data_IF_071417288569
#
_entry.id   IF_071417288569
#
_cell.length_a   1.000
_cell.length_b   1.000
_cell.length_c   1.000
_cell.angle_alpha   90.00
_cell.angle_beta   90.00
_cell.angle_gamma   90.00
#
_symmetry.space_group_name_H-M   'P 1'
#
loop_
_entity.id
_entity.type
_entity.pdbx_description
1 polymer ?
#
# COMPACT_ATOMS: atom_id res chain seq x y z
N UNK A 1 55.92 18.81 -12.03
CA UNK A 1 54.41 18.72 -12.55
C UNK A 1 54.16 17.49 -12.26
N UNK A 2 54.27 16.17 -12.49
CA UNK A 2 54.09 14.87 -12.68
C UNK A 2 53.75 14.35 -11.08
N UNK A 3 54.00 15.06 -9.98
CA UNK A 3 53.83 14.40 -9.04
C UNK A 3 52.48 14.82 -8.16
N UNK A 4 52.31 16.19 -8.66
CA UNK A 4 51.28 16.99 -8.49
C UNK A 4 49.83 16.32 -8.94
N UNK A 5 49.76 15.84 -10.45
CA UNK A 5 48.41 15.11 -10.93
C UNK A 5 48.19 13.92 -9.98
N UNK A 6 49.52 13.31 -9.18
CA UNK A 6 48.97 12.02 -8.83
C UNK A 6 47.69 12.51 -7.68
N UNK A 7 47.99 13.16 -6.89
CA UNK A 7 46.93 13.48 -5.28
C UNK A 7 45.91 14.05 -5.70
N UNK A 8 45.77 14.95 -6.53
CA UNK A 8 44.38 15.07 -7.42
C UNK A 8 43.36 14.21 -7.58
N UNK A 9 44.26 12.70 -8.61
CA UNK A 9 43.24 11.82 -8.55
C UNK A 9 43.11 10.78 -7.77
N UNK A 10 43.75 10.86 -6.31
CA UNK A 10 43.36 10.02 -5.32
C UNK A 10 42.65 10.63 -4.71
N UNK A 11 42.16 11.83 -4.49
CA UNK A 11 40.91 12.40 -3.99
C UNK A 11 39.16 11.89 -4.31
N UNK A 12 39.34 12.15 -6.16
CA UNK A 12 38.54 11.41 -6.78
C UNK A 12 37.75 10.33 -6.07
N UNK A 13 38.34 9.28 -5.53
CA UNK A 13 37.69 8.15 -5.27
C UNK A 13 37.29 8.08 -4.03
N UNK A 14 37.18 9.13 -2.99
CA UNK A 14 36.42 8.94 -1.78
C UNK A 14 34.73 9.58 -1.36
N UNK A 15 33.83 9.71 -3.31
CA UNK A 15 33.38 10.40 -2.45
C UNK A 15 31.60 9.25 -3.17
N UNK A 16 32.29 8.20 -3.53
CA UNK A 16 31.43 7.06 -3.25
C UNK A 16 31.06 6.59 -2.23
N UNK A 17 31.01 7.79 -1.07
CA UNK A 17 29.46 6.74 -0.24
C UNK A 17 28.90 6.47 -1.28
N UNK A 18 28.45 5.13 -1.19
CA UNK A 18 27.13 4.19 -1.69
C UNK A 18 26.33 4.34 0.01
N UNK A 19 25.49 5.39 0.11
CA UNK A 19 24.83 5.70 0.49
C UNK A 19 23.89 4.05 0.80
N UNK A 20 24.66 3.27 1.62
CA UNK A 20 23.41 2.01 2.02
C UNK A 20 22.30 2.77 2.71
N UNK A 21 21.05 3.22 2.26
CA UNK A 21 19.80 3.45 3.04
C UNK A 21 19.94 2.76 3.94
N UNK A 22 19.82 2.40 5.22
CA UNK A 22 19.10 1.16 6.00
C UNK A 22 18.01 1.03 5.35
N UNK A 23 18.20 -0.31 5.20
CA UNK A 23 16.44 -0.73 4.85
C UNK A 23 15.57 -0.40 5.88
N UNK A 24 14.41 0.35 5.25
CA UNK A 24 13.55 0.62 6.63
C UNK A 24 12.58 -0.33 6.62
N UNK A 25 12.17 -0.70 7.96
CA UNK A 25 11.77 -2.11 8.44
C UNK A 25 10.15 -1.50 8.84
N UNK A 26 9.07 -1.74 7.65
CA UNK A 26 7.84 -0.99 7.65
C UNK A 26 6.87 -2.35 8.58
N UNK A 27 7.28 -3.31 9.00
CA UNK A 27 6.21 -4.48 9.02
C UNK A 27 6.73 -5.89 10.13
N UNK A 28 8.18 -5.05 10.71
CA UNK A 28 8.55 -5.68 11.94
C UNK A 28 7.43 -6.12 13.25
N UNK A 29 6.63 -4.98 13.56
CA UNK A 29 5.93 -5.05 14.25
C UNK A 29 4.57 -6.22 13.79
N UNK A 30 4.87 -6.86 13.19
CA UNK A 30 4.08 -8.30 12.53
C UNK A 30 4.75 -9.53 12.50
N UNK A 31 6.19 -9.82 12.87
CA UNK A 31 7.21 -10.35 13.03
C UNK A 31 6.94 -11.62 14.25
N UNK A 32 6.07 -11.48 15.15
CA UNK A 32 5.10 -12.42 15.76
C UNK A 32 3.65 -13.16 15.20
N UNK A 33 3.39 -12.53 14.18
CA UNK A 33 2.43 -12.90 13.36
C UNK A 33 2.74 -13.51 11.80
N UNK A 34 3.64 -13.17 11.70
CA UNK A 34 4.10 -13.81 10.05
C UNK A 34 5.83 -14.19 9.81
N UNK A 35 5.68 -15.44 9.13
CA UNK A 35 7.28 -15.60 8.63
C UNK A 35 8.43 -14.58 8.46
N UNK A 36 9.54 -14.72 8.25
CA UNK A 36 10.82 -14.07 8.31
C UNK A 36 10.27 -13.37 6.25
N UNK A 37 9.93 -14.67 5.57
CA UNK A 37 9.91 -14.20 4.47
C UNK A 37 8.65 -13.26 3.93
N UNK A 38 7.49 -13.57 4.76
CA UNK A 38 6.31 -12.70 4.51
C UNK A 38 6.90 -11.04 4.83
N UNK A 39 7.46 -11.40 6.27
CA UNK A 39 7.61 -9.53 6.33
C UNK A 39 8.67 -8.90 5.88
N UNK A 40 9.94 -9.81 4.38
CA UNK A 40 10.41 -9.22 4.12
C UNK A 40 10.20 -8.95 2.56
N UNK A 41 8.64 -9.65 2.43
CA UNK A 41 7.62 -9.22 1.78
C UNK A 41 6.76 -7.95 1.54
N UNK A 42 5.81 -8.23 2.72
CA UNK A 42 5.66 -6.40 2.95
C UNK A 42 6.74 -5.42 3.24
N UNK A 43 8.05 -5.63 3.48
CA UNK A 43 8.41 -4.31 3.63
C UNK A 43 9.13 -3.92 2.07
N UNK A 44 9.28 -5.18 1.04
CA UNK A 44 9.40 -4.95 -0.08
C UNK A 44 8.13 -4.01 -1.19
N UNK A 45 6.99 -4.51 -0.55
CA UNK A 45 5.92 -3.60 -0.94
C UNK A 45 6.12 -2.32 -0.37
N UNK A 46 6.02 -1.88 0.43
CA UNK A 46 6.27 -0.86 1.34
C UNK A 46 7.18 0.08 0.67
N UNK A 47 8.42 -0.23 0.24
CA UNK A 47 9.41 0.00 -0.21
C UNK A 47 9.01 0.58 -1.92
N UNK A 48 8.67 -0.33 -2.50
CA UNK A 48 8.37 0.15 -3.82
C UNK A 48 7.00 0.83 -4.04
N UNK A 49 6.23 0.66 -3.08
CA UNK A 49 5.15 2.32 -3.20
C UNK A 49 5.57 3.23 -2.63
N UNK A 50 6.66 3.51 -1.73
CA UNK A 50 7.09 4.65 -1.10
C UNK A 50 8.13 5.01 -2.37
N UNK A 51 8.68 4.44 -3.48
CA UNK A 51 9.51 5.12 -4.38
C UNK A 51 8.81 5.39 -5.18
N UNK A 52 7.15 5.12 -5.57
CA UNK A 52 6.43 5.60 -6.66
C UNK A 52 5.97 6.67 -6.49
N UNK A 53 5.63 6.76 -5.65
CA UNK A 53 4.47 8.34 -4.64
C UNK A 53 6.03 9.28 -4.20
N UNK A 54 7.05 9.08 -4.41
CA UNK A 54 8.12 10.22 -4.25
C UNK A 54 8.31 10.40 -5.24
N UNK A 55 8.40 10.00 -6.57
CA UNK A 55 8.36 10.66 -7.99
C UNK A 55 7.32 11.60 -7.76
N UNK A 56 6.19 11.79 -7.19
CA UNK A 56 5.02 12.41 -7.48
C UNK A 56 4.71 13.69 -6.37
N UNK A 57 4.70 13.07 -5.52
CA UNK A 57 4.64 14.10 -4.00
C UNK A 57 6.08 13.91 -3.33
N UNK A 58 6.94 15.19 -4.29
CA UNK A 58 8.21 15.11 -3.98
C UNK A 58 8.21 16.43 -2.74
N UNK A 59 7.90 15.83 -1.36
CA UNK A 59 8.51 16.91 0.15
C UNK A 59 9.98 16.28 0.53
N UNK A 60 10.38 17.03 1.20
CA UNK A 60 11.44 16.57 2.11
C UNK A 60 10.83 15.70 3.40
N UNK A 61 9.87 15.91 3.83
CA UNK A 61 9.28 14.73 5.09
C UNK A 61 7.80 13.84 4.06
N UNK A 62 8.82 12.59 4.37
CA UNK A 62 7.83 11.35 3.42
C UNK A 62 6.33 11.52 3.91
N UNK A 63 6.39 11.83 5.47
CA UNK A 63 4.96 11.79 5.78
C UNK A 63 3.88 12.58 5.26
N UNK A 64 4.32 13.79 4.89
CA UNK A 64 3.83 14.34 4.00
C UNK A 64 3.66 13.87 3.13
N UNK A 65 4.16 12.98 1.89
CA UNK A 65 3.82 12.43 0.85
C UNK A 65 2.52 11.77 0.93
N UNK A 66 3.05 10.69 1.97
CA UNK A 66 2.16 9.96 2.58
C UNK A 66 0.47 10.45 2.46
N UNK A 67 0.19 11.25 2.95
CA UNK A 67 -0.80 12.33 3.36
C UNK A 67 -1.29 12.78 2.40
N UNK A 68 -0.52 13.26 1.69
CA UNK A 68 -0.84 14.18 -0.15
C UNK A 68 -1.05 12.87 -0.94
N UNK A 69 -1.00 11.03 -0.99
CA UNK A 69 -1.17 10.20 -1.56
C UNK A 69 -2.94 9.87 -1.13
N UNK A 70 -3.13 10.06 0.25
CA UNK A 70 -4.68 9.98 1.01
C UNK A 70 -5.54 10.87 0.44
N UNK A 71 -5.07 12.33 0.77
CA UNK A 71 -5.88 13.33 -0.02
C UNK A 71 -6.95 13.28 -1.22
N UNK A 72 -5.23 12.31 -2.43
CA UNK A 72 -6.13 12.52 -3.33
C UNK A 72 -6.63 11.42 -3.15
N UNK A 73 -6.79 10.02 -3.03
CA UNK A 73 -7.91 9.25 -2.75
C UNK A 73 -9.19 9.83 -2.27
N UNK A 74 -9.31 10.85 -1.18
CA UNK A 74 -10.28 10.86 -0.98
C UNK A 74 -11.28 11.99 -1.84
N UNK A 75 -10.76 12.24 -3.49
CA UNK A 75 -10.99 13.19 -4.19
C UNK A 75 -11.15 12.47 -5.31
N UNK A 76 -10.01 11.58 -5.24
CA UNK A 76 -10.16 10.66 -6.39
C UNK A 76 -9.64 11.01 -7.30
N UNK A 77 -8.72 11.60 -7.36
CA UNK A 77 -7.51 12.29 -8.19
C UNK A 77 -5.72 11.59 -8.39
N UNK A 78 -6.29 10.15 -7.81
CA UNK A 78 -4.31 9.69 -8.26
C UNK A 78 -3.96 9.62 -8.78
N UNK A 79 -3.12 10.22 -9.30
CA UNK A 79 -2.11 9.92 -10.87
C UNK A 79 -1.94 8.26 -11.51
N UNK A 80 -2.38 8.27 -12.65
CA UNK A 80 -2.38 6.51 -12.99
C UNK A 80 -1.21 6.00 -12.62
N UNK A 81 0.40 7.17 -12.78
CA UNK A 81 1.75 7.17 -13.16
C UNK A 81 1.82 6.23 -11.79
N UNK A 82 1.44 6.50 -10.55
CA UNK A 82 1.69 5.90 -9.10
C UNK A 82 1.75 4.21 -9.86
N UNK A 83 0.45 3.66 -10.44
CA UNK A 83 0.30 2.41 -10.85
C UNK A 83 0.98 1.68 -11.70
N UNK A 84 1.26 2.48 -12.61
CA UNK A 84 2.27 1.53 -14.02
C UNK A 84 3.53 1.76 -13.78
N UNK A 85 3.87 1.28 -13.04
CA UNK A 85 5.23 1.26 -12.24
C UNK A 85 5.22 -0.94 -13.01
N UNK A 86 6.74 -1.18 -13.51
CA UNK A 86 7.02 -3.02 -13.47
C UNK A 86 7.32 -3.33 -12.51
N UNK A 87 8.01 -3.16 -11.52
CA UNK A 87 8.59 -3.37 -10.03
C UNK A 87 7.37 -3.90 -9.38
N UNK A 88 6.07 -2.74 -9.65
CA UNK A 88 4.77 -2.91 -8.58
C UNK A 88 4.11 -4.06 -9.33
N UNK A 89 3.93 -3.89 -10.75
CA UNK A 89 3.30 -5.13 -11.31
C UNK A 89 4.14 -6.53 -11.51
N UNK A 90 5.13 -6.60 -10.74
CA UNK A 90 6.18 -8.01 -10.56
C UNK A 90 6.28 -8.07 -9.07
N UNK A 91 6.04 -7.27 -8.22
CA UNK A 91 5.91 -7.45 -7.00
C UNK A 91 4.67 -8.01 -6.55
N UNK A 92 3.33 -7.67 -7.32
CA UNK A 92 1.58 -7.67 -7.30
C UNK A 92 2.24 -9.19 -7.53
N UNK A 93 2.68 -9.67 -8.64
CA UNK A 93 2.51 -11.06 -9.41
C UNK A 93 3.19 -11.87 -8.54
N UNK A 94 4.04 -11.82 -7.81
CA UNK A 94 5.65 -12.35 -6.94
C UNK A 94 4.27 -12.88 -5.52
N UNK A 95 3.04 -11.52 -5.03
CA UNK A 95 2.60 -11.45 -3.70
C UNK A 95 1.27 -12.58 -4.05
N UNK A 96 0.41 -12.50 -5.40
CA UNK A 96 -0.39 -13.21 -5.49
C UNK A 96 -0.43 -14.81 -5.49
N UNK A 97 1.10 -15.31 -5.66
CA UNK A 97 1.78 -16.29 -5.73
C UNK A 97 2.26 -16.51 -4.47
N UNK A 98 1.69 -15.74 -3.60
CA UNK A 98 1.94 -16.13 -1.86
C UNK A 98 1.47 -16.61 -0.90
N UNK A 99 1.59 -17.14 -0.08
CA UNK A 99 0.32 -17.74 0.97
C UNK A 99 -0.21 -16.08 2.03
N UNK A 100 0.73 -15.17 1.34
CA UNK A 100 0.60 -14.01 2.25
C UNK A 100 -0.86 -13.38 1.71
N UNK A 101 -0.89 -13.08 0.37
CA UNK A 101 -2.27 -12.90 -0.40
C UNK A 101 -3.38 -12.82 0.42
N UNK A 102 -2.89 -14.28 0.53
CA UNK A 102 -4.85 -14.94 1.19
C UNK A 102 -4.45 -14.22 2.53
N UNK A 103 -3.85 -14.31 3.29
CA UNK A 103 -3.70 -14.05 4.45
C UNK A 103 -3.99 -12.32 4.59
N UNK A 104 -4.18 -11.58 3.80
CA UNK A 104 -4.22 -9.95 3.83
C UNK A 104 -5.73 -9.83 3.34
N UNK A 105 -6.11 -10.08 2.11
CA UNK A 105 -7.31 -10.46 1.60
C UNK A 105 -8.10 -11.37 0.66
N UNK A 106 -9.58 -10.73 0.70
CA UNK A 106 -10.54 -11.69 0.09
C UNK A 106 -11.16 -11.19 -0.97
N UNK A 107 -11.58 -12.10 -1.86
CA UNK A 107 -12.37 -12.14 -3.18
C UNK A 107 -13.89 -12.08 -2.96
N UNK A 108 -14.22 -10.78 -3.29
CA UNK A 108 -16.05 -10.58 -3.21
C UNK A 108 -16.38 -10.58 -4.48
N UNK A 109 -17.73 -11.20 -4.67
CA UNK A 109 -18.31 -11.16 -6.01
C UNK A 109 -19.40 -9.93 -5.57
N UNK A 110 -19.55 -9.21 -6.30
CA UNK A 110 -20.79 -8.09 -6.38
C UNK A 110 -21.52 -8.74 -7.97
N UNK A 111 -23.01 -8.63 -8.00
CA UNK A 111 -23.62 -8.74 -9.03
C UNK A 111 -23.65 -7.35 -9.48
N UNK A 112 -23.34 -7.26 -10.65
CA UNK A 112 -23.27 -5.91 -11.35
C UNK A 112 -24.88 -5.95 -12.01
N UNK A 113 -25.73 -5.34 -10.91
CA UNK A 113 -26.61 -4.55 -11.64
C UNK A 113 -26.71 -3.45 -12.87
N UNK A 114 -26.49 -4.29 -13.54
CA UNK A 114 -26.92 -3.51 -14.88
C UNK A 114 -28.29 -3.10 -15.09
N UNK A 115 -28.76 -1.58 -14.69
CA UNK A 115 -29.95 -1.03 -14.98
C UNK A 115 -29.60 -1.05 -16.65
N UNK A 116 -29.63 -1.43 -17.73
CA UNK A 116 -29.77 -2.00 -18.96
C UNK A 116 -31.03 -2.72 -19.11
N UNK A 117 -32.02 -1.84 -19.39
CA UNK A 117 -33.04 -2.60 -19.55
C UNK A 117 -33.22 -2.45 -21.64
N UNK A 118 -32.47 -4.14 -21.40
CA UNK A 118 -32.26 -4.50 -23.18
C UNK A 118 -33.82 -5.12 -22.53
N UNK A 119 -34.77 -4.56 -23.95
CA UNK A 119 -36.08 -5.87 -23.84
C UNK A 119 -35.52 -6.66 -24.83
N UNK A 120 -34.88 -7.71 -24.43
CA UNK A 120 -34.51 -9.23 -24.69
C UNK A 120 -35.48 -9.85 -24.39
N UNK A 121 -36.26 -11.02 -24.61
CA UNK A 121 -37.27 -11.89 -24.38
C UNK A 121 -36.11 -13.18 -24.57
N UNK A 122 -35.46 -13.09 -23.75
CA UNK A 122 -34.27 -14.42 -22.85
C UNK A 122 -34.38 -14.98 -21.60
N UNK A 123 -35.27 -15.53 -21.01
CA UNK A 123 -35.11 -15.81 -19.34
C UNK A 123 -33.77 -16.59 -18.87
N UNK A 124 -33.00 -16.39 -19.20
CA UNK A 124 -31.83 -17.24 -18.70
C UNK A 124 -29.99 -16.36 -19.00
N UNK A 125 -30.12 -14.81 -18.75
CA UNK A 125 -29.01 -14.37 -18.51
C UNK A 125 -28.47 -14.41 -17.29
N UNK A 126 -27.50 -15.29 -17.04
CA UNK A 126 -26.75 -15.13 -15.78
C UNK A 126 -25.82 -13.45 -15.54
N UNK A 127 -26.41 -12.72 -15.14
CA UNK A 127 -26.09 -10.93 -14.37
C UNK A 127 -24.16 -10.89 -14.41
N UNK A 128 -23.63 -10.51 -15.34
CA UNK A 128 -22.28 -10.37 -14.58
C UNK A 128 -21.90 -10.49 -13.41
N UNK A 129 -21.08 -11.26 -12.76
CA UNK A 129 -20.44 -11.10 -11.88
C UNK A 129 -18.76 -10.17 -11.78
N UNK A 130 -18.85 -9.04 -10.91
CA UNK A 130 -17.15 -8.53 -11.08
C UNK A 130 -16.81 -9.01 -9.50
N UNK A 131 -15.66 -9.58 -9.63
CA UNK A 131 -14.72 -9.96 -8.77
C UNK A 131 -14.10 -8.49 -8.18
N UNK A 132 -13.77 -8.36 -7.01
CA UNK A 132 -13.66 -7.45 -5.95
C UNK A 132 -12.75 -8.19 -4.78
N UNK A 133 -11.16 -7.52 -4.41
CA UNK A 133 -10.45 -7.93 -3.73
C UNK A 133 -10.94 -6.86 -2.25
N UNK A 134 -10.78 -7.27 -1.07
CA UNK A 134 -10.88 -5.99 -0.09
C UNK A 134 -10.28 -6.76 0.89
N UNK A 135 -9.28 -5.98 1.93
CA UNK A 135 -8.79 -6.49 3.61
C UNK A 135 -9.58 -7.82 3.95
N UNK A 136 -9.06 -9.40 4.11
CA UNK A 136 -10.14 -9.68 4.86
C UNK A 136 -10.01 -9.81 6.90
N UNK A 137 -11.37 -9.33 6.62
CA UNK A 137 -11.72 -8.59 8.28
C UNK A 137 -10.95 -9.37 9.09
N UNK A 138 -11.83 -10.83 9.20
CA UNK A 138 -11.43 -12.02 10.32
C UNK A 138 -9.78 -12.89 9.83
N UNK A 139 -8.94 -11.61 8.98
CA UNK A 139 -7.76 -12.37 8.37
C UNK A 139 -6.51 -12.16 9.63
N UNK A 140 -5.56 -12.71 9.25
CA UNK A 140 -4.27 -12.70 10.51
C UNK A 140 -3.85 -11.47 9.95
N UNK A 141 -3.93 -10.95 8.84
CA UNK A 141 -3.12 -9.62 9.06
C UNK A 141 -3.91 -8.40 9.67
N UNK A 142 -5.19 -8.23 9.91
CA UNK A 142 -6.12 -7.13 10.05
C UNK A 142 -5.79 -7.22 11.82
N UNK A 143 -5.98 -8.50 12.15
CA UNK A 143 -5.75 -8.89 13.50
C UNK A 143 -4.77 -8.86 14.21
N UNK A 144 -3.10 -9.24 13.65
CA UNK A 144 -2.37 -8.88 13.54
C UNK A 144 -1.73 -7.00 14.33
N UNK A 145 -2.18 -6.11 13.06
CA UNK A 145 -2.39 -5.12 13.46
C UNK A 145 -2.52 -4.31 14.63
N UNK A 146 -4.39 -5.02 14.77
CA UNK A 146 -4.82 -4.51 15.95
C UNK A 146 -4.36 -4.71 17.24
N UNK A 147 -3.91 -6.01 17.70
CA UNK A 147 -2.69 -6.69 18.50
C UNK A 147 -1.52 -5.66 18.72
N UNK A 148 -1.02 -5.53 18.14
CA UNK A 148 0.79 -5.18 17.86
C UNK A 148 0.32 -3.26 18.14
N UNK A 149 -0.68 -2.64 17.50
CA UNK A 149 -0.67 -1.58 17.49
C UNK A 149 -0.66 -0.78 18.90
N UNK A 150 -0.32 0.25 19.31
CA UNK A 150 -0.47 1.21 20.61
C UNK A 150 -2.02 2.12 20.13
N UNK A 151 -1.17 3.11 19.25
CA UNK A 151 -2.00 3.75 19.25
C UNK A 151 -3.36 3.55 19.11
N UNK A 152 -4.28 4.46 20.08
CA UNK A 152 -5.93 3.83 20.29
C UNK A 152 -6.48 4.22 19.04
N UNK A 153 -6.43 5.04 18.24
CA UNK A 153 -7.44 6.20 17.24
C UNK A 153 -7.51 5.35 15.90
N UNK A 154 -6.12 4.75 15.74
CA UNK A 154 -5.54 3.82 14.28
C UNK A 154 -6.39 2.11 14.71
N UNK A 155 -6.48 1.91 16.29
CA UNK A 155 -6.40 0.56 16.95
C UNK A 155 -8.01 0.85 16.32
N UNK A 156 -8.92 2.01 16.63
CA UNK A 156 -10.34 2.08 16.70
C UNK A 156 -10.55 1.96 15.49
N UNK A 157 -9.61 2.42 14.18
CA UNK A 157 -10.27 2.51 12.54
C UNK A 157 -10.25 1.25 12.14
N UNK A 158 -8.87 0.31 12.60
CA UNK A 158 -8.88 -0.81 12.18
C UNK A 158 -9.82 -1.97 12.92
N UNK A 159 -10.51 -1.81 13.87
CA UNK A 159 -11.67 -2.42 14.59
C UNK A 159 -12.91 -2.14 13.57
N UNK A 160 -12.97 -0.83 13.38
CA UNK A 160 -13.92 -0.13 11.92
C UNK A 160 -13.77 -1.07 11.04
N UNK A 161 -12.98 -1.63 10.37
CA UNK A 161 -12.88 -1.53 8.94
C UNK A 161 -13.26 -3.42 9.50
N UNK A 162 -12.84 -4.26 10.10
CA UNK A 162 -13.03 -5.62 10.46
C UNK A 162 -14.70 -5.55 10.79
N UNK A 163 -15.22 -4.76 11.70
CA UNK A 163 -16.72 -4.49 11.66
C UNK A 163 -17.69 -4.31 10.94
N UNK A 164 -16.89 -3.37 9.64
CA UNK A 164 -18.24 -2.70 8.73
C UNK A 164 -17.21 -3.33 7.57
N UNK A 165 -18.17 -3.94 6.58
CA UNK A 165 -17.86 -4.72 5.61
C UNK A 165 -17.86 -3.12 4.05
N UNK A 166 -17.25 -3.37 3.42
CA UNK A 166 -17.04 -2.50 2.08
C UNK A 166 -17.34 -1.15 2.15
N UNK A 167 -16.23 -0.11 3.85
CA UNK A 167 -15.93 0.85 3.47
C UNK A 167 -15.21 1.10 2.67
N UNK A 168 -15.66 2.09 1.75
CA UNK A 168 -15.35 2.90 1.13
C UNK A 168 -13.90 3.30 1.21
N UNK A 169 -12.72 3.25 0.59
CA UNK A 169 -11.54 3.67 0.99
C UNK A 169 -11.27 5.22 0.69
N UNK A 170 -11.83 6.44 -0.18
CA UNK A 170 -11.86 7.79 0.15
C UNK A 170 -12.57 7.97 2.31
N UNK A 171 -13.31 6.99 2.56
CA UNK A 171 -13.93 7.46 4.22
C UNK A 171 -12.94 6.99 4.83
N UNK A 172 -12.02 5.89 4.48
CA UNK A 172 -11.05 5.39 5.37
C UNK A 172 -9.69 6.17 5.08
N UNK A 173 -9.84 7.01 3.85
CA UNK A 173 -8.54 8.01 4.00
C UNK A 173 -8.88 9.28 4.65
N UNK A 174 -10.34 9.63 4.35
CA UNK A 174 -10.98 11.35 5.49
C UNK A 174 -10.53 10.94 6.50
N UNK A 175 -10.82 9.62 7.46
CA UNK A 175 -10.85 9.50 8.77
C UNK A 175 -9.11 9.25 9.27
N UNK A 176 -8.02 8.84 8.68
CA UNK A 176 -6.68 9.27 8.41
C UNK A 176 -6.37 10.59 8.39
N UNK A 177 -6.62 11.54 7.23
CA UNK A 177 -6.27 12.74 7.62
C UNK A 177 -6.58 13.60 8.23
N UNK A 178 -7.65 13.08 8.59
CA UNK A 178 -8.43 14.14 10.06
C UNK A 178 -7.81 13.73 11.46
N UNK A 179 -7.80 12.27 11.39
CA UNK A 179 -7.84 12.07 12.80
C UNK A 179 -6.12 12.15 12.93
N UNK A 180 -5.20 12.42 12.31
CA UNK A 180 -3.87 11.94 12.75
C UNK A 180 -3.26 13.37 12.31
N UNK A 181 -2.00 13.37 12.29
CA UNK A 181 -1.17 14.61 12.43
C UNK A 181 0.08 14.23 11.52
N UNK A 182 0.62 15.06 10.53
CA UNK A 182 1.76 14.92 10.00
C UNK A 182 2.41 13.92 10.19
N UNK A 183 3.14 14.46 11.68
CA UNK A 183 4.32 13.45 11.87
C UNK A 183 4.01 12.09 11.92
N UNK A 184 2.49 11.35 12.17
CA UNK A 184 1.86 9.81 12.29
C UNK A 184 2.16 9.51 11.42
N UNK A 185 1.84 9.97 10.03
CA UNK A 185 2.48 9.64 8.74
C UNK A 185 3.93 9.17 8.20
N UNK A 186 4.65 9.60 9.28
CA UNK A 186 6.03 9.15 9.43
C UNK A 186 6.17 7.88 10.02
N UNK A 187 5.04 7.03 10.82
CA UNK A 187 5.02 5.92 11.84
C UNK A 187 5.35 4.53 10.25
N UNK A 188 6.18 3.69 10.63
CA UNK A 188 6.67 2.77 9.60
C UNK A 188 5.29 2.11 10.03
N UNK A 189 4.55 1.96 10.43
CA UNK A 189 2.84 1.22 10.32
C UNK A 189 2.22 1.89 9.68
N UNK A 190 2.17 3.07 9.76
CA UNK A 190 1.27 3.72 9.36
C UNK A 190 1.62 3.91 7.97
N UNK A 191 2.55 3.93 7.37
CA UNK A 191 3.31 3.62 6.17
C UNK A 191 2.64 2.51 5.77
N UNK A 192 3.15 1.03 6.37
CA UNK A 192 2.76 -0.23 5.98
C UNK A 192 0.94 -0.19 5.56
N UNK A 193 0.23 0.30 6.41
CA UNK A 193 -1.39 0.39 6.13
C UNK A 193 -1.81 0.92 5.06
N UNK A 194 -1.06 2.20 4.71
CA UNK A 194 -1.27 3.01 3.80
C UNK A 194 -0.87 2.22 2.60
N UNK A 195 0.37 1.90 2.62
CA UNK A 195 1.01 1.07 1.29
C UNK A 195 -0.41 -0.32 1.01
N UNK A 196 -0.62 -0.96 1.93
CA UNK A 196 -1.59 -2.27 1.86
C UNK A 196 -2.65 -2.05 1.70
N UNK A 197 -3.52 -1.13 1.96
CA UNK A 197 -4.99 -1.13 2.33
C UNK A 197 -5.33 -0.21 1.56
N UNK A 198 -4.82 0.63 1.09
CA UNK A 198 -4.95 1.79 -0.19
C UNK A 198 -4.16 1.69 -1.23
N UNK A 199 -3.24 1.36 -1.56
CA UNK A 199 -2.18 1.55 -2.58
C UNK A 199 -2.26 0.15 -3.36
N UNK A 200 -1.55 -0.89 -2.76
CA UNK A 200 -2.28 -2.42 -3.62
C UNK A 200 -3.43 -2.70 -3.32
N UNK A 201 -4.71 -2.32 -2.69
CA UNK A 201 -5.83 -3.16 -2.92
C UNK A 201 -6.40 -2.09 -4.17
N UNK A 202 -6.01 -0.77 -4.10
CA UNK A 202 -7.19 -0.12 -5.45
C UNK A 202 -6.26 -1.01 -6.24
N UNK A 203 -5.06 -0.85 -6.45
CA UNK A 203 -4.26 -1.68 -7.87
C UNK A 203 -4.68 -2.82 -8.10
N UNK A 204 -4.90 -4.05 -7.06
CA UNK A 204 -5.96 -5.30 -7.44
C UNK A 204 -7.01 -4.70 -8.04
N UNK A 205 -8.16 -3.81 -7.47
CA UNK A 205 -9.89 -3.23 -7.91
C UNK A 205 -9.76 -2.88 -9.32
N UNK A 206 -8.61 -2.17 -9.60
CA UNK A 206 -8.39 -1.09 -11.10
C UNK A 206 -7.82 -1.85 -12.32
N UNK A 207 -6.72 -2.76 -11.83
CA UNK A 207 -6.23 -3.62 -13.32
C UNK A 207 -6.59 -4.98 -13.15
N UNK A 208 -7.78 -5.12 -13.69
CA UNK A 208 -8.24 -6.68 -14.17
C UNK A 208 -8.39 -6.61 -15.51
#
# INVERSE_FOLDING_TARGET
MKKLLSLIILTIFFSFKSQCQEKINYANLLEKCFTQNEIKLLNNGCEIFENEILKIYTNENIGISYKEFLEDIQTMQIPLEVFENKKTTEYMNNLKKSELFNKIWEIYKREINTEIVVISNDDNESKPEEEYFQIKRDGKYLNCLIENYENQNLKELLKAIKEVPDINPAILAIALTNEFKEEEFNSNIMRLIIAIDFYYELKLNLMK
#
